data_IF_159235164320
#
_entry.id   IF_159235164320
#
_cell.length_a   1.000
_cell.length_b   1.000
_cell.length_c   1.000
_cell.angle_alpha   90.00
_cell.angle_beta   90.00
_cell.angle_gamma   90.00
#
_symmetry.space_group_name_H-M   'P 1'
#
loop_
_entity.id
_entity.type
_entity.pdbx_description
1 polymer ?
#
# COMPACT_ATOMS: atom_id res chain seq x y z
N UNK A 1 -0.35 27.57 -12.48
CA UNK A 1 -0.20 26.29 -13.02
C UNK A 1 -0.45 25.19 -12.52
N UNK A 2 -1.56 24.14 -13.22
CA UNK A 2 -1.78 23.26 -12.89
C UNK A 2 -0.63 22.10 -12.73
N UNK A 3 -0.37 21.52 -11.87
CA UNK A 3 0.67 20.39 -11.86
C UNK A 3 0.37 19.34 -11.76
N UNK A 4 0.54 18.55 -13.37
CA UNK A 4 0.01 16.87 -13.93
C UNK A 4 0.19 16.50 -12.33
N UNK A 5 -0.24 15.66 -12.18
CA UNK A 5 -0.08 14.62 -10.71
C UNK A 5 1.25 13.63 -11.66
N UNK A 6 2.17 13.33 -10.75
CA UNK A 6 2.83 12.37 -11.11
C UNK A 6 3.18 11.43 -9.90
N UNK A 7 3.76 10.33 -9.93
CA UNK A 7 4.00 8.96 -9.33
C UNK A 7 5.52 9.16 -9.19
N UNK A 8 5.53 9.16 -8.10
CA UNK A 8 7.13 9.43 -6.99
C UNK A 8 7.57 7.93 -6.81
N UNK A 9 8.09 7.04 -6.88
CA UNK A 9 8.69 5.44 -6.52
C UNK A 9 9.05 5.93 -5.00
N UNK A 10 8.82 5.16 -4.47
CA UNK A 10 9.03 5.52 -2.95
C UNK A 10 10.32 4.01 -2.58
N UNK A 11 11.40 4.31 -3.06
CA UNK A 11 12.58 3.41 -3.19
C UNK A 11 13.02 2.68 -1.51
N UNK A 12 12.68 3.60 -0.70
CA UNK A 12 12.76 3.13 0.74
C UNK A 12 11.65 1.78 1.23
N UNK A 13 10.85 1.79 0.59
CA UNK A 13 10.15 0.64 0.94
C UNK A 13 10.51 -0.55 0.10
N UNK A 14 10.13 -1.54 0.80
CA UNK A 14 10.07 -3.00 -0.61
C UNK A 14 9.50 -2.98 -1.22
N UNK A 15 9.82 -3.15 -2.61
CA UNK A 15 8.64 -3.37 -3.74
C UNK A 15 7.78 -4.87 -3.13
N UNK A 16 6.56 -4.40 -3.60
CA UNK A 16 5.13 -5.35 -3.08
C UNK A 16 5.58 -6.75 -4.37
N UNK A 17 5.03 -7.71 -4.07
CA UNK A 17 5.23 -8.76 -4.87
C UNK A 17 4.40 -8.79 -6.41
N UNK A 18 5.20 -8.51 -7.56
CA UNK A 18 4.58 -8.84 -8.71
C UNK A 18 4.31 -10.24 -9.53
N UNK A 19 4.29 -10.95 -8.82
CA UNK A 19 4.70 -12.56 -9.38
C UNK A 19 2.50 -12.95 -9.38
N UNK A 20 1.97 -12.73 -10.84
CA UNK A 20 1.03 -12.77 -11.38
C UNK A 20 0.53 -14.20 -11.44
N UNK A 21 1.44 -15.16 -10.66
CA UNK A 21 1.59 -16.22 -10.55
C UNK A 21 0.87 -17.68 -8.91
N UNK A 22 -0.89 -17.73 -9.23
CA UNK A 22 -1.42 -18.50 -9.08
C UNK A 22 -1.63 -19.28 -7.37
N UNK A 23 -3.14 -19.00 -6.95
CA UNK A 23 -3.54 -19.58 -6.47
C UNK A 23 -4.79 -18.50 -5.48
N UNK A 24 -5.88 -19.75 -5.53
CA UNK A 24 -7.11 -18.95 -4.96
C UNK A 24 -7.16 -18.99 -3.20
N UNK A 25 -7.07 -17.67 -2.46
CA UNK A 25 -6.64 -17.43 -1.07
C UNK A 25 -5.79 -16.32 -0.74
N UNK A 26 -4.80 -15.78 -1.47
CA UNK A 26 -3.75 -15.06 -1.09
C UNK A 26 -4.02 -13.65 -0.66
N UNK A 27 -3.91 -12.99 0.25
CA UNK A 27 -4.41 -11.60 0.79
C UNK A 27 -3.18 -10.94 0.43
N UNK A 28 -2.85 -10.72 -0.52
CA UNK A 28 -1.58 -10.17 -0.73
C UNK A 28 -1.09 -8.79 -0.53
N UNK A 29 -1.50 -7.77 0.02
CA UNK A 29 -2.51 -7.12 0.88
C UNK A 29 -3.19 -7.05 1.77
N UNK A 30 -3.41 -6.64 3.08
CA UNK A 30 -4.69 -6.33 4.27
C UNK A 30 -4.09 -4.92 4.60
N UNK A 31 -5.14 -4.21 4.70
CA UNK A 31 -5.99 -2.91 5.19
C UNK A 31 -6.00 -3.17 6.76
N UNK A 32 -6.17 -2.22 7.59
CA UNK A 32 -7.03 -2.46 8.58
C UNK A 32 -6.92 -1.27 9.76
N UNK A 33 -8.02 -0.52 9.49
CA UNK A 33 -8.65 0.97 9.76
C UNK A 33 -8.31 0.58 11.70
N UNK A 34 -7.84 1.94 11.71
CA UNK A 34 -7.41 1.80 13.32
C UNK A 34 -9.19 2.38 13.40
N UNK A 35 -9.30 1.83 14.65
CA UNK A 35 -10.94 2.21 15.52
C UNK A 35 -10.72 4.07 15.85
N UNK A 36 -9.42 4.42 15.99
CA UNK A 36 -9.48 5.68 16.36
C UNK A 36 -8.55 6.65 16.14
N UNK A 37 -8.66 7.58 16.18
CA UNK A 37 -7.73 8.71 15.35
C UNK A 37 -6.45 8.89 16.17
N UNK A 38 -6.40 7.96 17.07
CA UNK A 38 -4.77 7.71 18.18
C UNK A 38 -3.99 6.50 17.64
N UNK A 39 -4.73 5.66 16.87
CA UNK A 39 -4.14 4.60 16.10
C UNK A 39 -3.60 4.61 14.75
N UNK A 40 -2.08 4.44 14.65
CA UNK A 40 -2.45 4.63 13.09
C UNK A 40 -2.79 3.15 12.35
N UNK A 41 -3.33 3.50 11.28
CA UNK A 41 -3.67 2.18 10.10
C UNK A 41 -3.06 1.65 10.22
N UNK A 42 -3.09 0.55 9.52
CA UNK A 42 -1.80 -0.72 9.18
C UNK A 42 -2.18 -1.74 8.22
N UNK A 43 -1.28 -0.42 6.90
CA UNK A 43 -1.34 -1.73 5.99
C UNK A 43 -0.04 -2.47 5.83
N UNK A 44 -0.46 -3.91 5.50
CA UNK A 44 0.50 -5.15 5.35
C UNK A 44 0.25 -6.15 3.67
N UNK A 45 1.30 -5.93 3.21
CA UNK A 45 1.57 -6.39 1.97
C UNK A 45 2.78 -7.68 2.01
N UNK A 46 2.45 -8.15 0.30
CA UNK A 46 3.85 -9.55 0.43
C UNK A 46 4.86 -8.51 0.07
N UNK A 47 5.93 -8.59 0.18
CA UNK A 47 7.03 -8.12 -0.61
C UNK A 47 7.77 -9.12 -1.93
N UNK A 48 8.26 -8.24 -2.89
CA UNK A 48 8.59 -9.24 -4.07
C UNK A 48 10.12 -10.03 -3.36
N UNK A 49 10.15 -11.23 -4.05
CA UNK A 49 11.53 -12.23 -3.23
C UNK A 49 12.71 -11.72 -4.69
N UNK A 50 13.54 -11.93 -3.78
CA UNK A 50 15.15 -12.03 -5.09
C UNK A 50 15.16 -13.22 -5.88
N UNK A 51 14.89 -14.61 -4.79
CA UNK A 51 14.58 -15.41 -5.81
C UNK A 51 12.98 -15.91 -5.32
N UNK A 52 12.51 -17.43 -5.85
CA UNK A 52 11.40 -18.26 -5.80
C UNK A 52 11.72 -19.00 -4.48
N UNK A 53 12.96 -19.33 -3.78
CA UNK A 53 13.37 -20.31 -3.18
C UNK A 53 13.29 -19.54 -2.28
N UNK A 54 13.35 -18.02 -1.65
CA UNK A 54 13.44 -17.02 -0.52
C UNK A 54 11.89 -17.29 -0.03
N UNK A 55 11.74 -17.54 1.71
CA UNK A 55 10.47 -17.27 2.47
C UNK A 55 9.67 -16.36 1.57
N UNK A 56 8.29 -16.48 1.61
CA UNK A 56 7.33 -15.12 1.55
C UNK A 56 7.57 -14.25 3.03
N UNK A 57 7.34 -12.74 2.65
CA UNK A 57 7.69 -12.18 3.56
C UNK A 57 6.58 -10.82 3.41
N UNK A 58 6.02 -10.49 4.78
CA UNK A 58 5.05 -9.36 4.46
C UNK A 58 5.43 -8.16 5.60
N UNK A 59 5.74 -7.27 4.62
CA UNK A 59 5.80 -5.89 5.70
C UNK A 59 4.90 -5.26 6.08
N UNK A 60 4.81 -4.45 7.07
CA UNK A 60 3.75 -4.17 7.97
C UNK A 60 4.36 -2.43 8.23
N UNK A 61 3.53 -1.27 7.56
CA UNK A 61 3.40 0.11 7.56
C UNK A 61 2.52 0.43 8.78
N UNK A 62 2.74 1.03 9.31
CA UNK A 62 2.24 2.03 9.92
C UNK A 62 1.86 3.41 9.44
N UNK A 63 0.35 3.80 9.37
CA UNK A 63 0.16 5.13 9.00
C UNK A 63 -0.77 5.68 9.39
N UNK A 64 -0.13 7.33 9.99
CA UNK A 64 -0.89 8.31 10.41
C UNK A 64 -1.81 8.80 9.63
N UNK A 65 -3.17 9.25 9.18
CA UNK A 65 -4.10 9.71 8.67
C UNK A 65 -4.49 10.79 9.19
N UNK A 66 -4.76 11.50 8.43
CA UNK A 66 -5.72 12.90 8.90
C UNK A 66 -7.03 12.44 9.71
N UNK A 67 -7.78 11.61 8.43
CA UNK A 67 -9.09 11.00 8.80
C UNK A 67 -8.95 9.58 8.42
N UNK A 68 -10.17 8.93 9.80
CA UNK A 68 -10.23 7.65 9.27
C UNK A 68 -10.32 7.31 8.08
N UNK A 69 -11.20 7.66 7.68
CA UNK A 69 -11.88 7.54 5.94
C UNK A 69 -11.25 8.01 4.79
N UNK A 70 -9.97 8.31 4.93
CA UNK A 70 -8.95 8.68 4.05
C UNK A 70 -8.38 7.45 3.22
N UNK A 71 -9.11 6.51 2.92
CA UNK A 71 -8.92 5.01 2.46
C UNK A 71 -9.71 4.60 1.29
N UNK A 72 -9.02 4.40 0.29
CA UNK A 72 -9.49 4.32 -0.93
C UNK A 72 -9.12 3.09 -1.75
N UNK A 73 -10.19 1.52 -1.73
CA UNK A 73 -9.58 0.24 -2.09
C UNK A 73 -10.02 0.27 -3.39
N UNK A 74 -8.96 -0.14 -4.54
CA UNK A 74 -9.60 -0.25 -6.08
C UNK A 74 -10.63 0.75 -6.95
N UNK A 75 -9.74 2.03 -6.17
CA UNK A 75 -10.36 3.70 -7.12
C UNK A 75 -10.31 3.52 -8.01
N UNK A 76 -11.27 3.85 -9.03
CA UNK A 76 -11.77 3.88 -10.17
C UNK A 76 -11.18 5.05 -10.63
N UNK A 77 -10.30 5.65 -10.30
CA UNK A 77 -9.42 7.25 -10.02
C UNK A 77 -8.67 7.07 -11.00
N UNK A 78 -8.51 8.03 -12.61
CA UNK A 78 -7.48 7.85 -13.39
C UNK A 78 -6.52 9.39 -12.94
N UNK A 79 -5.89 9.43 -12.85
CA UNK A 79 -4.93 10.86 -12.84
C UNK A 79 -4.09 10.86 -14.27
N UNK A 80 -4.25 12.13 -14.86
CA UNK A 80 -3.55 12.69 -16.00
C UNK A 80 -1.70 12.35 -15.27
N UNK A 81 -1.54 11.67 -16.83
CA UNK A 81 0.28 11.54 -16.45
C UNK A 81 0.66 9.84 -16.03
N UNK A 82 -0.46 9.50 -15.44
CA UNK A 82 -0.30 7.78 -15.17
C UNK A 82 -0.53 6.89 -15.88
N UNK A 83 -0.45 5.98 -16.61
CA UNK A 83 -0.29 5.02 -17.38
C UNK A 83 -1.40 3.61 -16.84
N UNK A 84 -2.79 3.36 -17.49
CA UNK A 84 -3.56 2.93 -17.39
C UNK A 84 -3.65 1.58 -18.37
N UNK A 85 -4.01 0.63 -18.39
CA UNK A 85 -4.69 -0.31 -19.76
C UNK A 85 -6.25 -0.21 -19.66
N UNK A 86 -7.13 -0.91 -20.58
CA UNK A 86 -8.21 -0.58 -21.39
C UNK A 86 -9.36 -0.69 -20.14
N UNK A 87 -8.83 -1.51 -19.00
CA UNK A 87 -10.02 -1.71 -17.97
C UNK A 87 -9.46 -0.89 -17.20
N UNK A 88 -8.93 0.22 -17.21
CA UNK A 88 -8.54 1.36 -15.55
C UNK A 88 -7.51 0.86 -14.74
N UNK A 89 -6.94 -0.98 -14.99
CA UNK A 89 -6.08 -0.93 -14.42
C UNK A 89 -4.00 -0.31 -14.56
N UNK A 90 -3.78 0.54 -13.20
CA UNK A 90 -2.93 1.14 -13.12
C UNK A 90 -1.41 -0.13 -13.45
N UNK A 91 -0.30 0.38 -14.46
CA UNK A 91 0.43 -0.28 -15.12
C UNK A 91 1.49 -0.71 -14.14
N UNK A 92 1.70 0.21 -12.78
CA UNK A 92 2.58 0.24 -12.19
C UNK A 92 2.83 -0.28 -10.98
N UNK A 93 3.48 -1.48 -10.87
CA UNK A 93 3.64 -2.09 -9.44
C UNK A 93 4.50 -1.52 -8.52
N UNK A 94 4.21 -1.01 -7.32
CA UNK A 94 5.04 -0.38 -6.41
C UNK A 94 4.39 -0.01 -5.16
N UNK A 95 5.25 0.45 -4.35
CA UNK A 95 4.84 2.17 -3.39
C UNK A 95 5.05 3.21 -3.97
N UNK A 96 3.60 4.21 -4.12
CA UNK A 96 3.95 5.42 -4.66
C UNK A 96 3.57 6.22 -3.75
N UNK A 97 4.07 7.45 -3.79
CA UNK A 97 3.61 9.35 -3.48
C UNK A 97 3.01 9.76 -4.83
N UNK A 98 1.84 9.76 -5.06
CA UNK A 98 1.19 10.96 -6.02
C UNK A 98 1.66 12.37 -5.60
N UNK A 99 2.38 12.39 -5.84
CA UNK A 99 2.90 14.52 -6.09
C UNK A 99 1.60 15.30 -6.58
N UNK A 100 1.27 16.22 -6.43
CA UNK A 100 0.56 17.22 -6.65
C UNK A 100 -1.02 16.82 -7.15
N UNK A 101 -1.19 15.60 -5.92
CA UNK A 101 -2.51 15.38 -5.82
C UNK A 101 -3.58 16.55 -5.35
N UNK A 102 -4.79 16.35 -6.08
CA UNK A 102 -5.64 17.51 -5.87
C UNK A 102 -6.61 16.31 -4.51
N UNK A 103 -6.26 15.63 -3.79
CA UNK A 103 -7.04 15.37 -2.86
C UNK A 103 -5.76 15.72 -1.47
N UNK A 104 -4.37 16.10 -1.67
CA UNK A 104 -4.32 16.34 -0.86
C UNK A 104 -4.46 17.96 -0.26
N UNK A 105 -5.11 17.92 1.07
CA UNK A 105 -5.63 19.71 1.43
C UNK A 105 -4.95 20.04 2.48
N UNK A 106 -3.18 20.26 2.23
CA UNK A 106 -2.69 20.20 3.17
C UNK A 106 -0.67 20.53 2.61
N UNK A 107 0.36 20.98 3.35
CA UNK A 107 1.69 20.91 3.16
C UNK A 107 2.16 19.67 3.62
N UNK A 108 1.44 18.96 4.68
CA UNK A 108 1.49 17.52 5.39
C UNK A 108 1.18 16.32 4.81
N UNK A 109 0.48 16.39 4.33
CA UNK A 109 -0.30 15.49 3.62
C UNK A 109 0.03 14.22 2.45
N UNK A 110 0.44 13.00 2.20
CA UNK A 110 0.95 12.39 1.32
C UNK A 110 0.03 11.41 1.03
N UNK A 111 -0.29 11.70 -0.35
CA UNK A 111 -1.14 10.51 -0.81
C UNK A 111 -0.76 9.20 -1.22
N UNK A 112 -0.61 8.39 -0.78
CA UNK A 112 0.13 6.59 -0.62
C UNK A 112 -0.85 6.43 -1.93
N UNK A 113 -0.33 5.42 -2.59
CA UNK A 113 -0.50 4.47 -3.46
C UNK A 113 0.59 2.86 -3.48
N UNK A 114 -0.59 1.88 -2.79
CA UNK A 114 0.29 0.27 -3.11
C UNK A 114 -0.92 -0.02 -4.17
N UNK A 115 0.14 -0.06 -5.22
CA UNK A 115 -0.25 -0.50 -6.95
C UNK A 115 0.49 -2.12 -6.97
N UNK A 116 -0.21 -3.21 -7.14
CA UNK A 116 0.10 -4.59 -7.60
C UNK A 116 -1.18 -5.13 -8.55
N UNK A 117 -0.94 -5.75 -9.08
CA UNK A 117 -1.57 -6.73 -10.68
C UNK A 117 -3.12 -6.20 -10.34
N UNK A 118 -3.91 -5.90 -11.23
CA UNK A 118 -5.00 -5.17 -10.75
C UNK A 118 -5.57 -4.99 -9.82
N UNK A 119 -5.09 -4.32 -8.90
CA UNK A 119 -5.28 -3.76 -7.47
C UNK A 119 -4.37 -2.53 -7.11
N UNK A 120 -4.95 -1.54 -5.89
CA UNK A 120 -4.74 -0.67 -5.90
C UNK A 120 -5.26 -0.05 -4.56
N UNK A 121 -4.48 0.51 -3.98
CA UNK A 121 -5.02 1.12 -2.56
C UNK A 121 -4.25 2.35 -2.26
N UNK A 122 -5.12 3.15 -2.01
CA UNK A 122 -4.84 4.43 -1.99
C UNK A 122 -5.22 4.68 -0.60
N UNK A 123 -4.34 6.08 -0.01
CA UNK A 123 -4.48 6.23 1.36
C UNK A 123 -3.87 7.69 1.53
N UNK A 124 -4.73 8.91 1.99
CA UNK A 124 -3.81 10.09 2.36
C UNK A 124 -3.61 9.78 3.95
N UNK A 125 -2.46 9.98 3.82
CA UNK A 125 -1.47 9.98 5.09
C UNK A 125 -0.78 10.74 5.22
N UNK A 126 -0.64 11.50 6.53
CA UNK A 126 0.59 12.37 7.18
C UNK A 126 1.72 11.70 6.88
N UNK A 127 2.47 10.64 7.13
CA UNK A 127 3.43 9.76 7.21
C UNK A 127 2.59 7.89 7.45
N UNK A 128 3.86 7.41 7.00
CA UNK A 128 4.18 6.08 7.03
C UNK A 128 5.24 5.38 7.38
N UNK A 129 5.21 4.74 8.28
CA UNK A 129 6.52 3.68 8.59
C UNK A 129 6.56 2.26 8.78
N UNK A 130 7.45 1.85 7.95
CA UNK A 130 8.02 0.58 8.29
C UNK A 130 8.17 -0.08 9.50
N UNK A 131 6.96 -0.72 9.79
CA UNK A 131 7.49 -1.40 11.88
C UNK A 131 7.65 -2.19 11.80
N UNK A 132 8.25 -3.43 10.66
CA UNK A 132 8.59 -4.66 10.66
C UNK A 132 8.42 -5.42 9.46
N UNK A 133 8.82 -6.18 9.14
CA UNK A 133 8.63 -7.46 7.94
C UNK A 133 8.54 -8.87 8.88
N UNK A 134 7.19 -9.19 8.22
CA UNK A 134 7.12 -10.39 9.44
C UNK A 134 7.42 -11.94 8.26
N UNK A 135 7.86 -12.77 8.69
CA UNK A 135 8.59 -14.34 7.45
C UNK A 135 7.32 -15.40 8.21
N UNK A 136 7.39 -16.71 7.29
CA UNK A 136 7.19 -17.96 7.83
C UNK A 136 5.39 -17.67 7.81
N UNK A 137 4.59 -16.67 7.20
CA UNK A 137 3.48 -17.31 7.73
C UNK A 137 2.43 -16.89 5.92
N UNK A 138 0.92 -17.12 5.56
CA UNK A 138 0.51 -17.55 3.76
C UNK A 138 0.20 -15.83 3.60
N UNK A 139 -0.18 -15.43 4.35
CA UNK A 139 -1.27 -14.32 4.11
C UNK A 139 -0.92 -12.89 4.46
N UNK A 140 -1.24 -11.54 4.05
CA UNK A 140 -1.09 -10.33 4.99
C UNK A 140 -2.21 -10.76 6.20
N UNK A 141 -3.02 -11.16 6.11
CA UNK A 141 -3.83 -11.38 7.13
C UNK A 141 -2.91 -12.16 8.49
N UNK A 142 -2.76 -12.98 8.11
CA UNK A 142 -1.77 -13.57 9.05
C UNK A 142 -0.78 -13.06 9.85
N UNK A 143 -0.03 -12.36 8.90
CA UNK A 143 0.96 -11.30 9.32
C UNK A 143 0.69 -10.44 9.67
N UNK A 144 -0.78 -9.36 10.36
CA UNK A 144 -1.19 -8.50 10.96
C UNK A 144 -1.29 -8.94 12.04
N UNK A 145 -2.32 -10.30 12.41
CA UNK A 145 -2.85 -10.82 13.19
C UNK A 145 -1.41 -11.24 14.40
N UNK A 146 -0.50 -11.58 13.46
CA UNK A 146 0.64 -12.14 14.45
C UNK A 146 1.33 -10.91 14.79
N UNK A 147 1.42 -9.55 14.27
CA UNK A 147 1.96 -8.38 14.60
C UNK A 147 1.05 -7.92 15.69
N UNK A 148 -0.11 -8.17 15.84
CA UNK A 148 -1.18 -7.10 16.79
C UNK A 148 -0.64 -8.04 17.97
N UNK A 149 -0.60 -9.32 17.84
CA UNK A 149 -0.19 -10.50 19.13
C UNK A 149 1.08 -10.01 19.93
N UNK A 150 2.46 -9.81 19.15
CA UNK A 150 3.91 -9.00 19.61
C UNK A 150 3.35 -7.66 20.51
N UNK A 151 2.51 -6.92 19.88
CA UNK A 151 2.38 -5.61 20.56
C UNK A 151 1.66 -5.70 22.01
N UNK A 152 0.91 -6.88 22.46
CA UNK A 152 0.29 -6.99 23.68
C UNK A 152 0.56 -7.92 24.65
#
# INVERSE_FOLDING_TARGET
MSHIPTLKLLNDLPPPADDSVGGPGGAYAFFYAAATDADPHLLVYERARDFLSAPRAFVVLAMTAEDTDAVELNSLLEYDGIDYDADGVMQQTGCFQLVASAACYGQDQCHFILSVDGRRCEILCREYTVQTTIYHVSSACQALRLYLAQQG
#
